data_IF_709357477002
#
_entry.id   IF_709357477002
#
_cell.length_a   1.000
_cell.length_b   1.000
_cell.length_c   1.000
_cell.angle_alpha   90.00
_cell.angle_beta   90.00
_cell.angle_gamma   90.00
#
_symmetry.space_group_name_H-M   'P 1'
#
loop_
_entity.id
_entity.type
_entity.pdbx_description
1 polymer ?
#
# COMPACT_ATOMS: atom_id res chain seq x y z
N UNK A 1 1.15 13.74 -15.88
CA UNK A 1 0.67 12.52 -16.60
C UNK A 1 2.55 11.60 -17.27
N UNK A 2 2.37 10.39 -16.36
CA UNK A 2 3.33 9.73 -16.91
C UNK A 2 3.28 9.26 -18.27
N UNK A 3 4.26 9.06 -19.23
CA UNK A 3 4.51 7.88 -20.36
C UNK A 3 3.71 6.76 -19.84
N UNK A 4 3.20 6.06 -21.06
CA UNK A 4 2.50 4.78 -20.25
C UNK A 4 3.39 3.97 -20.93
N UNK A 5 3.96 3.87 -22.05
CA UNK A 5 4.73 2.94 -22.69
C UNK A 5 6.13 2.70 -21.63
N UNK A 6 6.55 4.07 -21.28
CA UNK A 6 8.15 3.87 -20.72
C UNK A 6 7.89 3.78 -19.20
N UNK A 7 6.43 4.17 -18.67
CA UNK A 7 6.39 3.57 -17.11
C UNK A 7 6.10 1.95 -17.04
N UNK A 8 5.68 1.38 -18.52
CA UNK A 8 5.42 0.08 -18.40
C UNK A 8 7.21 -0.55 -18.37
N UNK A 9 7.54 0.17 -19.50
CA UNK A 9 8.96 -0.62 -19.48
C UNK A 9 9.93 -0.68 -18.01
N UNK A 10 9.64 0.44 -17.49
CA UNK A 10 10.54 0.49 -15.99
C UNK A 10 9.64 -0.45 -14.84
N UNK A 11 8.12 -0.56 -15.25
CA UNK A 11 7.94 -1.69 -14.12
C UNK A 11 7.90 -3.19 -14.92
N UNK A 12 8.50 -3.33 -15.69
CA UNK A 12 9.23 -4.47 -16.42
C UNK A 12 10.22 -4.78 -16.06
N UNK A 13 11.23 -3.69 -15.99
CA UNK A 13 12.85 -3.74 -15.42
C UNK A 13 12.74 -4.04 -13.72
N UNK A 14 11.60 -3.87 -13.27
CA UNK A 14 11.92 -4.03 -11.72
C UNK A 14 10.79 -5.51 -11.42
N UNK A 15 10.43 -5.93 -12.68
CA UNK A 15 9.66 -7.18 -12.09
C UNK A 15 11.09 -8.05 -12.68
N UNK A 16 11.65 -7.77 -13.50
CA UNK A 16 12.48 -8.94 -14.38
C UNK A 16 13.49 -8.92 -13.35
N UNK A 17 13.97 -7.68 -12.75
CA UNK A 17 14.95 -7.72 -11.43
C UNK A 17 14.77 -8.70 -10.33
N UNK A 18 13.47 -8.36 -9.68
CA UNK A 18 13.17 -9.42 -8.62
C UNK A 18 13.36 -10.82 -9.14
N UNK A 19 12.07 -11.52 -10.21
CA UNK A 19 12.76 -12.34 -11.14
C UNK A 19 14.36 -13.28 -11.13
N UNK A 20 15.17 -12.34 -11.57
CA UNK A 20 16.61 -12.72 -11.63
C UNK A 20 16.96 -12.83 -10.00
N UNK A 21 16.39 -11.85 -9.12
CA UNK A 21 16.91 -12.68 -7.95
C UNK A 21 16.49 -13.70 -7.00
N UNK A 22 15.50 -14.44 -7.70
CA UNK A 22 14.34 -15.71 -7.50
C UNK A 22 13.53 -15.58 -6.53
N UNK A 23 12.61 -14.05 -6.95
CA UNK A 23 11.69 -14.06 -6.38
C UNK A 23 10.71 -14.22 -7.21
N UNK A 24 9.70 -14.86 -6.78
CA UNK A 24 8.15 -14.88 -7.37
C UNK A 24 7.11 -14.08 -7.08
N UNK A 25 7.39 -13.69 -8.78
CA UNK A 25 6.58 -12.29 -8.75
C UNK A 25 5.09 -12.72 -9.33
N UNK A 26 3.84 -12.19 -8.90
CA UNK A 26 2.52 -12.36 -8.98
C UNK A 26 2.66 -10.65 -9.43
N UNK A 27 1.27 -10.67 -10.77
CA UNK A 27 0.87 -9.37 -11.14
C UNK A 27 -0.46 -9.47 -10.52
N UNK A 28 -0.88 -7.70 -10.07
CA UNK A 28 -2.07 -7.49 -9.45
C UNK A 28 -3.80 -7.83 -10.25
N UNK A 29 -2.87 -8.30 -11.92
CA UNK A 29 -4.36 -8.43 -12.70
C UNK A 29 -4.29 -9.66 -12.92
N UNK A 30 -3.80 -10.47 -12.88
CA UNK A 30 -3.75 -12.19 -12.79
C UNK A 30 -4.50 -12.51 -11.01
N UNK A 31 -3.74 -12.01 -10.03
CA UNK A 31 -4.99 -11.77 -8.83
C UNK A 31 -6.41 -11.51 -8.71
N UNK A 32 -6.62 -10.30 -9.04
CA UNK A 32 -7.90 -9.99 -9.37
C UNK A 32 -8.70 -10.76 -10.44
N UNK A 33 -7.98 -11.07 -11.36
CA UNK A 33 -8.78 -12.13 -12.87
C UNK A 33 -8.92 -13.41 -11.98
N UNK A 34 -8.34 -14.01 -11.49
CA UNK A 34 -8.55 -15.28 -10.07
C UNK A 34 -9.85 -14.65 -9.09
N UNK A 35 -9.55 -13.81 -8.55
CA UNK A 35 -10.49 -13.30 -7.10
C UNK A 35 -11.79 -13.32 -8.07
N UNK A 36 -11.72 -12.56 -9.11
CA UNK A 36 -13.57 -12.30 -9.71
C UNK A 36 -13.95 -13.34 -10.26
N UNK A 37 -13.25 -14.57 -10.83
CA UNK A 37 -14.19 -15.58 -11.23
C UNK A 37 -15.43 -15.91 -10.62
N UNK A 38 -15.20 -16.54 -8.89
CA UNK A 38 -16.42 -16.47 -8.32
C UNK A 38 -17.37 -15.85 -8.25
N UNK A 39 -18.90 -16.10 -8.71
CA UNK A 39 -20.48 -15.00 -8.75
C UNK A 39 -20.15 -14.51 -7.41
N UNK A 40 -19.95 -15.04 -6.46
CA UNK A 40 -20.44 -14.68 -5.43
C UNK A 40 -19.31 -13.35 -4.92
N UNK A 41 -18.24 -13.46 -5.49
CA UNK A 41 -16.96 -12.65 -4.79
C UNK A 41 -17.22 -10.87 -6.00
N UNK A 42 -17.72 -11.20 -6.93
CA UNK A 42 -17.72 -10.59 -8.16
C UNK A 42 -18.86 -9.81 -7.56
N UNK A 43 -20.14 -10.32 -7.39
CA UNK A 43 -21.71 -9.21 -7.42
C UNK A 43 -20.85 -8.47 -5.78
N UNK A 44 -20.53 -9.08 -5.22
CA UNK A 44 -20.01 -8.28 -3.63
C UNK A 44 -19.08 -6.83 -4.45
N UNK A 45 -17.95 -7.29 -4.90
CA UNK A 45 -16.95 -6.16 -5.46
C UNK A 45 -17.30 -4.95 -6.63
N UNK A 46 -18.65 -5.53 -7.42
CA UNK A 46 -19.14 -5.06 -8.44
C UNK A 46 -20.26 -4.00 -7.92
N UNK A 47 -20.62 -4.32 -6.71
CA UNK A 47 -21.77 -3.13 -5.69
C UNK A 47 -20.75 -2.39 -5.15
N UNK A 48 -19.49 -2.63 -4.11
CA UNK A 48 -18.57 -1.19 -4.15
C UNK A 48 -18.21 -0.51 -5.36
N UNK A 49 -17.72 -1.24 -6.23
CA UNK A 49 -17.01 -0.44 -7.56
C UNK A 49 -18.29 0.61 -7.92
N UNK A 50 -19.48 0.28 -8.55
CA UNK A 50 -20.84 0.94 -9.24
C UNK A 50 -21.62 1.37 -8.32
N UNK A 51 -21.34 1.94 -7.18
CA UNK A 51 -22.79 2.35 -6.46
C UNK A 51 -23.39 3.28 -6.63
N UNK A 52 -25.11 3.12 -6.37
CA UNK A 52 -26.37 3.84 -7.11
C UNK A 52 -25.56 5.19 -6.43
N UNK A 53 -25.50 5.84 -5.05
CA UNK A 53 -25.49 6.65 -4.81
C UNK A 53 -24.61 7.76 -5.48
N UNK A 54 -23.81 7.51 -6.04
CA UNK A 54 -22.78 7.85 -7.44
C UNK A 54 -23.74 8.02 -8.70
N UNK A 55 -23.89 6.96 -9.26
CA UNK A 55 -24.31 6.75 -10.53
C UNK A 55 -25.49 7.14 -10.93
N UNK A 56 -26.35 6.94 -10.17
CA UNK A 56 -27.96 7.23 -10.14
C UNK A 56 -28.67 5.37 -10.90
N UNK A 57 -29.60 5.00 -10.55
CA UNK A 57 -29.48 3.26 -10.44
C UNK A 57 -29.65 3.02 -11.94
N UNK A 58 -30.26 3.65 -13.21
CA UNK A 58 -30.27 2.88 -14.25
C UNK A 58 -28.10 2.77 -14.80
N UNK A 59 -27.65 3.66 -14.73
CA UNK A 59 -26.03 3.30 -14.75
C UNK A 59 -25.52 2.73 -14.16
N UNK A 60 -26.17 2.55 -12.63
CA UNK A 60 -25.16 1.71 -11.91
C UNK A 60 -25.94 0.10 -12.37
N UNK A 61 -27.01 -0.09 -12.37
CA UNK A 61 -27.50 -1.22 -13.37
C UNK A 61 -26.93 -1.91 -14.50
N UNK A 62 -26.21 -1.05 -15.57
CA UNK A 62 -26.15 -1.36 -16.44
C UNK A 62 -24.88 -1.51 -16.34
N UNK A 63 -23.76 -0.69 -15.91
CA UNK A 63 -22.18 -0.86 -15.39
C UNK A 63 -22.22 -2.43 -14.78
N UNK A 64 -22.81 -2.84 -13.29
CA UNK A 64 -22.76 -3.83 -13.11
C UNK A 64 -22.98 -5.37 -14.26
N UNK A 65 -23.71 -5.05 -15.13
CA UNK A 65 -24.49 -5.85 -15.84
C UNK A 65 -23.22 -6.39 -16.99
N UNK A 66 -22.69 -4.84 -17.64
CA UNK A 66 -21.72 -4.93 -18.56
C UNK A 66 -20.42 -5.88 -17.31
N UNK A 67 -20.45 -5.71 -16.39
CA UNK A 67 -18.88 -6.25 -15.64
C UNK A 67 -19.22 -7.82 -15.30
N UNK A 68 -20.83 -8.23 -15.36
CA UNK A 68 -21.19 -9.58 -14.99
C UNK A 68 -21.00 -10.59 -16.07
N UNK A 69 -21.64 -9.93 -17.84
CA UNK A 69 -21.16 -10.36 -18.70
C UNK A 69 -19.91 -10.54 -19.21
N UNK A 70 -19.07 -9.60 -18.69
CA UNK A 70 -17.27 -9.91 -19.38
C UNK A 70 -16.62 -11.13 -18.88
N UNK A 71 -15.49 -11.49 -19.23
CA UNK A 71 -14.93 -12.52 -18.79
C UNK A 71 -13.57 -11.83 -17.72
N UNK A 72 -13.11 -13.19 -17.15
CA UNK A 72 -12.93 -12.73 -15.68
C UNK A 72 -11.57 -11.63 -15.61
N UNK A 73 -10.83 -11.64 -17.20
CA UNK A 73 -9.92 -10.55 -17.39
C UNK A 73 -10.07 -9.38 -17.58
N UNK A 74 -11.02 -9.47 -18.41
CA UNK A 74 -11.65 -8.19 -19.03
C UNK A 74 -12.56 -7.33 -18.30
N UNK A 75 -13.24 -7.74 -16.80
CA UNK A 75 -13.76 -7.75 -15.81
C UNK A 75 -12.60 -7.05 -14.64
N UNK A 76 -11.49 -7.43 -14.93
CA UNK A 76 -10.37 -7.04 -14.22
C UNK A 76 -9.90 -5.83 -14.64
N UNK A 77 -9.73 -5.54 -15.90
CA UNK A 77 -9.11 -4.84 -16.75
C UNK A 77 -10.07 -3.59 -16.51
N UNK A 78 -11.69 -3.61 -16.82
CA UNK A 78 -12.65 -2.86 -16.67
C UNK A 78 -12.41 -1.77 -15.11
N UNK A 79 -12.13 -2.98 -14.20
CA UNK A 79 -12.14 -1.93 -12.76
C UNK A 79 -10.52 -1.26 -12.76
N UNK A 80 -9.39 -1.60 -13.25
CA UNK A 80 -8.38 -0.92 -13.09
C UNK A 80 -7.96 0.15 -14.19
N UNK A 81 -8.62 -0.14 -15.41
CA UNK A 81 -8.26 1.17 -16.47
C UNK A 81 -9.92 2.16 -16.12
N UNK A 82 -10.50 1.39 -15.98
CA UNK A 82 -12.03 2.30 -15.64
C UNK A 82 -12.65 2.35 -17.10
N UNK A 83 -14.11 2.61 -17.24
CA UNK A 83 -14.96 3.04 -17.68
C UNK A 83 -15.77 4.08 -18.05
N UNK A 84 -15.94 4.58 -19.24
CA UNK A 84 -16.45 6.07 -19.26
C UNK A 84 -17.59 5.51 -19.88
N UNK A 85 -18.80 6.46 -19.65
CA UNK A 85 -19.95 6.49 -20.10
C UNK A 85 -20.06 6.34 -21.95
N UNK A 86 -19.18 7.07 -22.07
CA UNK A 86 -19.29 6.53 -24.11
C UNK A 86 -19.32 5.19 -23.84
N UNK A 87 -17.99 4.69 -23.72
CA UNK A 87 -18.13 2.96 -23.88
C UNK A 87 -19.55 2.28 -23.12
N UNK A 88 -19.38 2.71 -21.55
CA UNK A 88 -20.86 1.95 -21.61
C UNK A 88 -21.67 1.97 -22.14
N UNK A 89 -22.33 3.32 -22.97
CA UNK A 89 -23.17 3.75 -24.08
C UNK A 89 -22.95 2.51 -25.26
N UNK A 90 -22.20 2.20 -25.20
CA UNK A 90 -21.33 1.75 -26.71
C UNK A 90 -21.79 0.26 -26.18
N UNK A 91 -21.84 -0.29 -25.13
CA UNK A 91 -22.01 -1.80 -24.83
C UNK A 91 -23.33 -1.95 -25.07
N UNK A 92 -24.19 -0.99 -24.53
CA UNK A 92 -25.68 -1.15 -24.52
C UNK A 92 -26.11 -0.06 -25.42
N UNK A 93 -26.37 0.30 -26.54
CA UNK A 93 -27.39 1.06 -27.36
C UNK A 93 -28.40 1.23 -26.85
N UNK A 94 -28.56 2.37 -26.32
CA UNK A 94 -29.91 2.99 -25.95
C UNK A 94 -30.30 2.97 -24.37
N UNK A 95 -29.33 2.34 -23.99
CA UNK A 95 -29.78 1.58 -22.47
C UNK A 95 -29.51 2.88 -21.67
N UNK A 96 -28.85 3.78 -21.71
CA UNK A 96 -28.81 5.22 -20.98
C UNK A 96 -29.19 6.00 -21.29
N UNK A 97 -30.18 6.21 -22.75
CA UNK A 97 -30.92 7.39 -23.40
C UNK A 97 -31.80 8.23 -22.45
N UNK A 98 -32.25 7.43 -21.43
CA UNK A 98 -33.93 7.56 -20.81
C UNK A 98 -33.18 8.18 -18.61
N UNK A 99 -31.88 7.70 -18.63
CA UNK A 99 -30.88 7.77 -17.32
C UNK A 99 -30.54 8.78 -17.20
N UNK A 100 -31.25 9.67 -16.09
CA UNK A 100 -30.75 11.03 -15.75
C UNK A 100 -29.36 11.21 -14.60
N UNK A 101 -29.00 10.11 -14.61
CA UNK A 101 -27.37 10.09 -14.25
C UNK A 101 -26.87 10.00 -15.42
N UNK A 102 -27.11 9.49 -16.80
CA UNK A 102 -26.10 9.79 -18.13
C UNK A 102 -26.44 11.03 -18.61
N UNK A 103 -27.93 11.47 -18.52
CA UNK A 103 -28.24 12.40 -19.39
C UNK A 103 -27.45 14.01 -18.60
N UNK A 104 -26.75 13.80 -17.14
CA UNK A 104 -26.54 15.15 -16.16
C UNK A 104 -24.99 14.66 -16.74
N UNK A 105 -24.10 13.93 -17.28
CA UNK A 105 -22.85 13.97 -17.63
C UNK A 105 -22.20 13.82 -18.73
N UNK A 106 -21.20 14.39 -18.81
CA UNK A 106 -20.63 14.59 -20.89
C UNK A 106 -20.00 13.16 -20.82
N UNK A 107 -19.67 12.53 -21.83
CA UNK A 107 -19.41 11.26 -23.05
C UNK A 107 -18.37 10.44 -22.24
N UNK A 108 -17.33 11.92 -22.18
CA UNK A 108 -16.16 10.96 -21.19
C UNK A 108 -15.98 11.07 -19.23
N UNK A 109 -17.27 11.28 -18.94
CA UNK A 109 -17.16 11.04 -17.83
C UNK A 109 -17.26 9.49 -17.09
N UNK A 110 -16.33 8.89 -16.30
CA UNK A 110 -15.68 8.20 -15.88
C UNK A 110 -17.20 7.31 -14.95
N UNK A 111 -17.60 6.38 -15.50
CA UNK A 111 -18.65 5.16 -14.53
C UNK A 111 -18.29 4.52 -13.51
N UNK A 112 -16.72 4.18 -14.40
CA UNK A 112 -15.81 3.47 -13.16
C UNK A 112 -14.56 4.27 -13.52
N UNK A 113 -13.95 5.13 -12.52
CA UNK A 113 -12.96 5.90 -12.42
C UNK A 113 -11.53 4.49 -12.54
N UNK A 114 -10.73 5.47 -13.58
CA UNK A 114 -9.51 4.57 -12.69
C UNK A 114 -8.47 4.58 -11.79
N UNK A 115 -8.43 3.01 -11.53
CA UNK A 115 -8.00 3.39 -9.97
C UNK A 115 -5.55 3.26 -10.55
N UNK A 116 -5.52 4.61 -10.69
CA UNK A 116 -3.88 4.52 -11.49
C UNK A 116 -3.20 4.32 -10.27
N UNK A 117 -3.40 4.24 -9.15
CA UNK A 117 -2.64 4.06 -7.68
C UNK A 117 -2.51 2.24 -7.72
N UNK A 118 -3.18 1.73 -8.32
CA UNK A 118 -2.93 0.23 -8.34
C UNK A 118 -1.85 -0.34 -8.77
N UNK A 119 -0.68 0.15 -9.27
CA UNK A 119 0.60 0.09 -9.24
C UNK A 119 1.69 -0.11 -8.27
N UNK A 120 0.46 0.62 -6.65
CA UNK A 120 1.15 0.90 -5.80
C UNK A 120 0.46 0.12 -4.34
N UNK A 121 0.81 -1.62 -5.20
CA UNK A 121 0.17 -2.27 -4.35
C UNK A 121 0.59 -3.06 -3.09
N UNK A 122 1.37 -1.90 -2.10
CA UNK A 122 1.40 -1.62 -0.79
C UNK A 122 0.83 -1.05 0.37
N UNK A 123 0.14 -0.57 -0.41
CA UNK A 123 -1.01 0.59 1.05
C UNK A 123 -2.21 0.00 0.50
N UNK A 124 -3.00 -1.00 -0.18
CA UNK A 124 -4.43 -1.40 0.14
C UNK A 124 -3.88 -2.21 0.55
N UNK A 125 -3.35 -3.22 1.03
CA UNK A 125 -3.42 -4.31 2.11
C UNK A 125 -1.84 -4.83 2.36
N UNK A 126 -1.89 -5.23 3.61
CA UNK A 126 -0.74 -5.33 4.43
C UNK A 126 -0.73 -7.82 4.66
N UNK A 127 0.17 -8.13 4.60
CA UNK A 127 0.50 -9.46 4.83
C UNK A 127 1.74 -9.91 6.35
N UNK A 128 1.01 -10.21 7.31
CA UNK A 128 1.66 -10.32 8.50
C UNK A 128 1.50 -11.37 9.37
N UNK A 129 2.46 -12.15 8.77
CA UNK A 129 2.74 -13.72 8.91
C UNK A 129 1.66 -14.55 7.83
N UNK A 130 0.66 -15.38 8.35
CA UNK A 130 -0.06 -16.08 7.82
C UNK A 130 -1.66 -15.56 7.59
N UNK A 131 -1.71 -13.75 8.02
CA UNK A 131 -2.33 -13.02 7.88
C UNK A 131 -2.65 -11.80 7.02
N UNK A 132 -3.83 -11.43 6.37
CA UNK A 132 -3.94 -10.52 5.72
C UNK A 132 -4.85 -9.56 6.40
N UNK A 133 -4.74 -8.30 5.81
CA UNK A 133 -5.43 -6.91 6.74
C UNK A 133 -5.22 -6.14 5.30
N UNK A 134 -6.70 -6.07 4.66
CA UNK A 134 -7.15 -5.30 3.60
C UNK A 134 -7.35 -3.55 4.19
N UNK A 135 -7.11 -3.05 3.83
CA UNK A 135 -6.89 -1.70 3.93
C UNK A 135 -8.00 -0.59 3.71
N UNK A 136 -8.81 0.18 4.61
CA UNK A 136 -10.19 1.03 4.34
C UNK A 136 -9.29 2.47 4.19
N UNK A 137 -8.48 2.44 2.64
CA UNK A 137 -7.74 3.52 2.42
C UNK A 137 -8.47 4.93 2.80
N UNK A 138 -7.48 5.91 3.27
CA UNK A 138 -7.95 7.31 3.31
C UNK A 138 -8.69 8.29 2.61
N UNK A 139 -8.15 7.98 1.11
CA UNK A 139 -9.09 8.70 0.10
C UNK A 139 -10.12 7.81 -0.46
N UNK A 140 -11.59 8.77 -1.17
CA UNK A 140 -11.87 7.79 -1.32
C UNK A 140 -11.78 7.19 -2.33
N UNK A 141 -11.45 7.81 -3.71
CA UNK A 141 -10.73 7.37 -4.65
C UNK A 141 -10.25 6.23 -4.75
N UNK A 142 -9.63 5.52 -3.69
CA UNK A 142 -8.60 4.27 -3.94
C UNK A 142 -9.40 3.36 -3.06
N UNK A 143 -10.71 3.38 -2.26
CA UNK A 143 -10.92 2.95 -1.89
C UNK A 143 -11.67 1.31 -2.65
N UNK A 144 -11.89 1.44 -3.59
CA UNK A 144 -11.82 0.33 -4.58
C UNK A 144 -10.92 -0.55 -4.64
N UNK A 145 -9.42 0.16 -4.34
CA UNK A 145 -8.30 -0.72 -4.38
C UNK A 145 -8.66 -1.84 -3.44
N UNK A 146 -8.48 -1.62 -1.73
CA UNK A 146 -8.52 -2.57 -0.74
C UNK A 146 -9.80 -3.05 -0.66
N UNK A 147 -11.11 -2.75 -1.61
CA UNK A 147 -12.06 -3.80 -1.44
C UNK A 147 -12.11 -4.91 -2.73
N UNK A 148 -10.71 -4.79 -3.77
CA UNK A 148 -10.55 -5.72 -4.62
C UNK A 148 -9.42 -6.93 -3.83
N UNK A 149 -8.35 -6.02 -3.10
CA UNK A 149 -7.72 -7.17 -2.89
C UNK A 149 -8.44 -7.79 -1.72
N UNK A 150 -9.53 -7.19 -0.71
CA UNK A 150 -9.96 -8.22 0.19
C UNK A 150 -10.73 -9.52 -0.35
N UNK A 151 -11.34 -8.94 -1.64
CA UNK A 151 -12.22 -10.25 -2.64
C UNK A 151 -11.31 -10.65 -3.01
N UNK A 152 -9.86 -11.11 -3.42
CA UNK A 152 -8.87 -11.31 -3.68
C UNK A 152 -8.55 -12.35 -2.64
N UNK A 153 -8.07 -12.33 -1.29
CA UNK A 153 -7.59 -12.68 -0.56
C UNK A 153 -8.76 -13.45 0.00
N UNK A 154 -10.43 -13.05 0.20
CA UNK A 154 -11.34 -14.06 0.88
C UNK A 154 -11.22 -15.19 -0.57
N UNK A 155 -10.99 -15.31 -1.45
CA UNK A 155 -11.24 -15.99 -2.99
C UNK A 155 -10.04 -17.12 -3.08
N UNK A 156 -9.24 -16.56 -2.47
CA UNK A 156 -8.02 -17.38 -2.09
C UNK A 156 -8.19 -17.99 -0.64
N UNK A 157 -9.14 -17.97 -0.15
CA UNK A 157 -9.33 -18.87 1.51
C UNK A 157 -7.94 -18.02 2.52
N UNK A 158 -7.51 -17.00 2.35
CA UNK A 158 -6.58 -16.19 3.22
C UNK A 158 -7.19 -16.10 4.42
N UNK A 159 -6.27 -15.89 5.38
CA UNK A 159 -7.04 -15.58 6.86
C UNK A 159 -6.91 -14.29 7.28
N UNK A 160 -7.85 -13.48 7.76
CA UNK A 160 -7.68 -12.10 7.89
C UNK A 160 -7.85 -11.84 8.93
N UNK A 161 -6.76 -10.47 9.37
CA UNK A 161 -6.20 -10.46 10.32
C UNK A 161 -7.64 -9.46 11.27
N UNK A 162 -8.52 -10.13 12.07
CA UNK A 162 -9.46 -10.66 12.53
C UNK A 162 -9.62 -9.14 13.92
N UNK A 163 -9.96 -8.49 14.11
CA UNK A 163 -10.52 -7.75 15.42
C UNK A 163 -11.95 -8.31 15.72
N UNK A 164 -12.11 -8.68 16.88
CA UNK A 164 -13.26 -9.17 17.31
C UNK A 164 -14.19 -7.84 17.69
N UNK A 165 -15.21 -7.54 16.60
CA UNK A 165 -16.32 -6.61 17.22
C UNK A 165 -15.54 -4.91 16.57
N UNK A 166 -15.11 -5.82 15.25
CA UNK A 166 -14.31 -4.24 14.53
C UNK A 166 -15.65 -3.24 14.06
N UNK A 167 -15.91 -2.45 14.57
CA UNK A 167 -16.96 -0.92 14.08
C UNK A 167 -16.90 -0.81 12.88
N UNK A 168 -18.00 -0.80 11.75
CA UNK A 168 -18.43 -0.70 10.37
C UNK A 168 -17.62 0.70 10.78
N UNK A 169 -16.83 1.25 9.33
CA UNK A 169 -16.95 1.90 8.65
C UNK A 169 -15.14 2.74 9.32
N UNK A 170 -14.32 2.03 10.19
CA UNK A 170 -13.39 2.35 9.80
C UNK A 170 -12.16 3.05 8.94
N UNK A 171 -11.87 4.12 9.24
CA UNK A 171 -11.01 4.86 8.19
C UNK A 171 -9.73 5.08 7.93
N UNK A 172 -8.88 5.01 7.76
CA UNK A 172 -7.48 5.30 7.03
C UNK A 172 -6.51 4.54 7.90
N UNK A 173 -6.23 3.50 7.01
CA UNK A 173 -5.19 2.49 7.26
C UNK A 173 -4.68 2.36 5.77
N UNK A 174 -3.25 2.51 5.87
CA UNK A 174 -2.68 2.34 4.45
C UNK A 174 -1.02 1.72 4.83
N UNK A 175 -0.62 0.48 3.84
CA UNK A 175 0.10 -0.49 3.84
C UNK A 175 1.86 0.03 4.23
N UNK A 176 1.78 1.84 3.42
CA UNK A 176 3.02 2.45 3.37
C UNK A 176 3.11 2.29 5.04
N UNK A 177 2.13 2.91 5.78
CA UNK A 177 2.25 2.80 7.45
C UNK A 177 2.76 1.81 7.95
N UNK A 178 2.95 0.80 7.21
CA UNK A 178 2.81 -0.72 8.56
C UNK A 178 4.21 -1.75 7.88
N UNK A 179 5.31 -1.04 8.65
CA UNK A 179 6.25 -1.39 8.88
C UNK A 179 6.52 -3.07 9.49
N UNK A 180 6.95 -3.73 9.04
CA UNK A 180 7.30 -5.23 9.15
C UNK A 180 8.91 -5.93 9.46
N UNK A 181 9.49 -5.05 10.64
CA UNK A 181 11.00 -4.89 10.63
C UNK A 181 11.22 -6.86 11.45
N UNK A 182 10.51 -7.76 10.98
CA UNK A 182 10.81 -9.16 12.29
C UNK A 182 10.93 -9.19 13.46
N UNK A 183 11.22 -10.66 14.08
CA UNK A 183 11.01 -10.73 15.45
C UNK A 183 9.52 -10.39 16.32
N UNK A 184 8.31 -10.62 15.47
CA UNK A 184 7.04 -9.93 15.84
C UNK A 184 6.73 -9.02 16.13
N UNK A 185 7.99 -7.81 15.67
CA UNK A 185 7.60 -7.02 16.13
C UNK A 185 6.73 -5.99 14.85
N UNK A 186 6.07 -5.07 14.88
CA UNK A 186 5.27 -4.38 13.96
C UNK A 186 5.22 -2.88 14.21
N UNK A 187 5.49 -2.05 13.35
CA UNK A 187 5.81 -0.37 13.62
C UNK A 187 4.57 0.32 12.25
N UNK A 188 3.99 0.82 12.83
CA UNK A 188 2.76 1.40 12.70
C UNK A 188 2.75 3.11 12.53
N UNK A 189 2.70 3.74 11.38
CA UNK A 189 2.48 5.28 11.13
C UNK A 189 1.58 5.61 11.44
N UNK A 190 1.36 6.66 11.86
CA UNK A 190 -0.04 7.55 12.30
C UNK A 190 0.24 8.64 11.93
N UNK A 191 -0.47 8.99 11.24
CA UNK A 191 -0.29 10.62 10.24
C UNK A 191 -1.61 11.28 9.13
N UNK A 192 -1.48 11.22 8.32
CA UNK A 192 -2.29 11.81 6.81
C UNK A 192 -3.42 10.56 6.73
N UNK A 193 -2.40 9.37 6.06
CA UNK A 193 -3.50 8.36 5.84
C UNK A 193 -4.15 7.28 6.92
N UNK A 194 -3.08 6.67 7.61
CA UNK A 194 -3.43 5.93 8.83
C UNK A 194 -3.83 6.68 9.69
N UNK A 195 -5.17 6.49 10.45
CA UNK A 195 -5.99 7.67 11.83
C UNK A 195 -5.34 6.89 12.74
N UNK A 196 -5.14 7.22 14.03
CA UNK A 196 -5.09 6.52 15.31
C UNK A 196 -6.01 5.21 15.52
N UNK A 197 -7.05 5.71 15.45
CA UNK A 197 -7.78 5.02 15.81
C UNK A 197 -7.99 3.78 14.87
N UNK A 198 -7.19 3.71 13.43
CA UNK A 198 -6.87 2.41 13.22
C UNK A 198 -6.14 2.04 13.23
N UNK A 199 -5.05 2.67 13.67
CA UNK A 199 -3.51 2.14 14.21
C UNK A 199 -4.22 1.31 15.38
N UNK A 200 -4.85 1.80 16.43
CA UNK A 200 -5.52 1.14 17.66
C UNK A 200 -5.90 -0.15 17.30
N UNK A 201 -7.24 -0.43 16.19
CA UNK A 201 -7.26 -1.65 15.99
C UNK A 201 -6.61 -2.08 15.71
N UNK A 202 -5.67 -1.95 14.38
CA UNK A 202 -4.66 -2.90 14.39
C UNK A 202 -3.84 -3.70 15.13
N UNK A 203 -3.01 -2.47 16.15
CA UNK A 203 -2.35 -3.08 17.18
C UNK A 203 -3.32 -4.16 18.26
N UNK A 204 -4.49 -3.64 18.23
CA UNK A 204 -5.40 -4.34 19.32
C UNK A 204 -5.36 -5.97 18.28
N UNK A 205 -5.96 -6.04 17.16
CA UNK A 205 -5.90 -7.38 15.99
C UNK A 205 -4.79 -8.18 16.30
N UNK A 206 -3.36 -7.68 16.23
CA UNK A 206 -2.23 -7.90 16.55
C UNK A 206 -1.88 -8.73 17.42
N UNK A 207 -1.89 -7.86 18.93
CA UNK A 207 -1.85 -8.28 19.66
C UNK A 207 -2.50 -9.59 20.49
N UNK A 208 -3.90 -8.99 20.47
CA UNK A 208 -5.07 -10.12 21.26
C UNK A 208 -4.91 -11.59 20.01
N UNK A 209 -4.93 -11.36 19.02
CA UNK A 209 -4.51 -12.26 18.32
C UNK A 209 -3.38 -13.08 18.09
N UNK A 210 -2.20 -12.30 19.09
CA UNK A 210 -1.00 -12.98 19.14
C UNK A 210 -0.09 -13.51 17.66
N UNK A 211 -0.20 -12.55 16.54
CA UNK A 211 0.67 -12.07 15.29
C UNK A 211 1.75 -10.83 15.62
N UNK A 212 1.54 -10.47 16.31
CA UNK A 212 2.71 -9.55 16.96
C UNK A 212 2.59 -9.63 18.53
N UNK A 213 4.20 -9.50 18.65
CA UNK A 213 4.55 -9.54 20.25
C UNK A 213 4.74 -8.09 20.70
N UNK A 214 5.31 -7.55 19.37
CA UNK A 214 6.00 -5.97 20.01
C UNK A 214 4.69 -5.28 18.90
N UNK A 215 4.11 -4.03 19.23
CA UNK A 215 3.77 -3.31 18.46
C UNK A 215 4.26 -1.49 18.81
N UNK A 216 4.70 -0.79 17.65
CA UNK A 216 5.12 0.60 17.88
C UNK A 216 4.06 1.31 17.15
N UNK A 217 3.69 2.73 17.22
CA UNK A 217 3.14 3.73 17.31
C UNK A 217 4.10 4.74 16.56
N UNK A 218 4.19 5.31 15.15
CA UNK A 218 5.02 6.40 15.35
C UNK A 218 3.73 7.84 15.05
N UNK A 219 3.72 8.64 15.32
CA UNK A 219 3.12 9.97 14.80
C UNK A 219 4.02 10.49 13.99
N UNK A 220 3.51 10.78 12.95
CA UNK A 220 3.88 11.16 11.60
C UNK A 220 4.29 12.81 11.70
N UNK A 221 5.20 13.76 11.13
CA UNK A 221 5.19 15.03 10.83
C UNK A 221 4.09 15.36 9.97
N UNK A 222 3.41 16.32 10.39
CA UNK A 222 2.51 17.12 9.12
C UNK A 222 3.24 17.56 8.39
N UNK A 223 4.00 16.97 7.19
CA UNK A 223 4.33 17.47 6.17
C UNK A 223 3.74 17.39 4.52
N UNK A 224 3.73 17.46 3.70
CA UNK A 224 2.85 17.06 2.10
C UNK A 224 4.12 15.93 1.69
N UNK A 225 5.35 15.72 1.82
CA UNK A 225 6.08 15.20 1.84
C UNK A 225 6.72 13.74 2.58
N UNK A 226 5.62 13.62 2.95
CA UNK A 226 6.13 12.12 4.55
C UNK A 226 4.25 12.09 4.57
N UNK A 227 3.60 11.37 3.29
CA UNK A 227 1.89 10.63 3.11
C UNK A 227 2.39 9.00 3.85
N UNK A 228 3.21 8.51 4.13
CA UNK A 228 3.73 7.34 4.67
C UNK A 228 4.95 7.06 5.81
N UNK A 229 4.90 6.08 6.71
CA UNK A 229 5.79 5.63 7.29
C UNK A 229 7.52 5.43 6.50
N UNK A 230 7.21 4.45 5.07
CA UNK A 230 8.32 3.59 4.34
C UNK A 230 8.16 4.87 3.74
N UNK A 231 8.06 5.96 3.45
CA UNK A 231 8.94 7.67 2.73
C UNK A 231 10.29 7.94 3.59
N UNK A 232 9.79 7.84 5.12
CA UNK A 232 10.87 8.27 6.48
C UNK A 232 11.88 7.38 6.32
N UNK A 233 11.40 6.50 6.51
CA UNK A 233 12.22 4.97 7.04
C UNK A 233 12.07 4.07 6.39
N UNK A 234 12.90 2.74 5.58
CA UNK A 234 12.73 1.53 5.35
C UNK A 234 14.10 1.16 6.18
N UNK A 235 13.43 -0.50 6.59
CA UNK A 235 14.41 -1.65 7.03
C UNK A 235 15.79 -2.23 5.64
N UNK A 236 16.74 -1.94 5.75
CA UNK A 236 17.62 -2.44 4.82
C UNK A 236 18.78 -3.68 4.80
N UNK A 237 18.44 -4.07 6.47
CA UNK A 237 19.72 -5.03 6.73
C UNK A 237 18.83 -5.69 8.38
N UNK A 238 19.61 -6.41 8.94
CA UNK A 238 18.86 -7.27 10.23
C UNK A 238 19.03 -5.84 11.36
N UNK A 239 19.79 -4.77 11.30
CA UNK A 239 19.79 -3.94 12.25
C UNK A 239 20.00 -2.35 11.28
N UNK A 240 19.35 -2.70 10.57
CA UNK A 240 19.45 -1.27 9.95
C UNK A 240 18.82 -0.76 8.73
N UNK A 241 18.51 0.85 8.89
CA UNK A 241 17.38 1.55 8.63
C UNK A 241 18.03 2.49 7.50
N UNK A 242 17.11 2.71 6.43
CA UNK A 242 17.47 3.78 5.68
C UNK A 242 16.94 4.86 6.06
N UNK A 243 17.07 6.09 6.19
CA UNK A 243 16.15 6.97 7.14
C UNK A 243 16.27 8.88 6.51
N UNK A 244 15.25 9.46 6.52
CA UNK A 244 14.99 10.87 6.55
C UNK A 244 15.15 11.23 7.55
N UNK A 245 16.46 11.88 8.10
CA UNK A 245 16.27 12.40 9.78
C UNK A 245 15.87 13.81 9.65
N UNK A 246 15.59 14.72 9.18
CA UNK A 246 14.49 15.85 8.64
C UNK A 246 13.75 15.38 9.56
N UNK A 247 12.77 14.29 9.05
CA UNK A 247 11.33 13.48 9.45
C UNK A 247 11.33 13.10 10.53
N UNK A 248 12.56 12.15 10.87
CA UNK A 248 12.64 11.14 11.69
C UNK A 248 12.39 12.18 13.27
N UNK A 249 13.01 13.27 12.90
CA UNK A 249 13.56 14.25 14.49
C UNK A 249 12.03 14.70 14.89
N UNK A 250 11.22 14.62 13.70
CA UNK A 250 9.76 15.06 14.25
C UNK A 250 8.69 14.37 14.58
N UNK A 251 9.25 12.84 14.08
CA UNK A 251 8.58 12.00 14.58
C UNK A 251 8.41 11.56 16.28
N UNK A 252 7.32 11.07 16.97
CA UNK A 252 7.02 10.56 18.38
C UNK A 252 6.40 9.45 18.23
N UNK A 253 7.00 8.74 19.04
CA UNK A 253 7.19 7.22 19.60
C UNK A 253 6.56 6.74 19.86
N UNK A 254 5.77 5.70 20.30
CA UNK A 254 4.93 5.32 21.06
C UNK A 254 4.95 3.57 21.50
N UNK A 255 4.99 3.03 22.51
CA UNK A 255 4.80 1.16 22.45
C UNK A 255 3.65 1.01 23.08
N UNK A 256 2.96 0.43 22.28
CA UNK A 256 1.69 -0.08 22.19
C UNK A 256 1.30 -1.69 23.01
N UNK A 257 0.45 -1.80 23.92
CA UNK A 257 0.31 -3.08 24.82
C UNK A 257 -1.10 -2.96 24.72
N UNK A 258 -1.76 -3.85 25.38
CA UNK A 258 -2.89 -4.22 25.78
C UNK A 258 -3.14 -4.04 27.20
N UNK A 259 -3.80 -3.69 27.99
CA UNK A 259 -4.27 -3.59 29.15
C UNK A 259 -4.80 -4.86 29.47
N UNK A 260 -5.43 -5.46 30.95
CA UNK A 260 -6.34 -6.12 31.63
C UNK A 260 -7.78 -6.38 30.77
N UNK A 261 -8.48 -5.47 29.80
CA UNK A 261 -9.67 -5.19 29.52
C UNK A 261 -9.57 -5.42 27.97
N UNK A 262 -8.33 -6.01 27.21
CA UNK A 262 -7.85 -5.73 25.89
C UNK A 262 -8.47 -4.57 25.92
N UNK A 263 -8.23 -3.55 26.15
CA UNK A 263 -8.13 -2.03 25.38
C UNK A 263 -6.15 -1.76 25.24
N UNK A 264 -6.63 -0.66 23.89
CA UNK A 264 -4.87 -0.23 23.98
C UNK A 264 -4.07 0.61 24.33
N UNK A 265 -3.13 0.94 25.25
CA UNK A 265 -2.79 1.50 26.04
C UNK A 265 -1.30 1.99 25.14
N UNK A 266 -0.92 2.96 24.86
CA UNK A 266 0.37 3.96 24.15
C UNK A 266 1.24 4.47 25.35
N UNK A 267 2.54 4.25 25.56
CA UNK A 267 3.40 4.70 26.25
C UNK A 267 4.60 5.33 25.17
N UNK A 268 5.09 6.72 25.56
CA UNK A 268 5.79 7.45 25.28
C UNK A 268 7.41 6.80 25.50
N UNK A 269 8.01 7.00 23.98
CA UNK A 269 9.43 6.87 24.09
C UNK A 269 10.67 7.68 24.09
N UNK A 270 11.42 7.43 24.62
CA UNK A 270 12.21 8.78 24.75
C UNK A 270 13.01 8.19 24.01
N UNK A 271 13.58 6.98 23.96
CA UNK A 271 15.03 6.37 23.36
C UNK A 271 13.75 5.05 22.46
N UNK A 272 13.48 5.54 21.27
CA UNK A 272 12.58 4.66 20.14
C UNK A 272 13.33 3.52 19.82
N UNK A 273 15.20 3.84 18.78
CA UNK A 273 15.92 2.78 18.49
C UNK A 273 16.25 2.06 19.26
N UNK A 274 16.17 2.07 20.63
CA UNK A 274 16.98 1.32 21.68
C UNK A 274 16.12 0.18 22.05
N UNK A 275 14.83 0.55 22.16
CA UNK A 275 13.13 0.16 22.06
C UNK A 275 12.72 -1.16 21.00
N UNK A 276 12.90 -0.65 19.86
CA UNK A 276 13.08 -1.60 18.47
C UNK A 276 13.93 -2.24 18.64
N UNK A 277 15.60 -1.51 18.94
CA UNK A 277 16.53 -3.07 19.11
C UNK A 277 16.02 -3.93 20.08
N UNK A 278 15.75 -3.78 21.38
CA UNK A 278 15.70 -4.70 22.38
C UNK A 278 14.01 -5.36 21.80
N UNK A 279 13.78 -4.76 21.08
CA UNK A 279 12.23 -5.85 21.02
C UNK A 279 12.53 -6.74 19.00
N UNK A 280 13.53 -6.33 18.55
CA UNK A 280 14.50 -7.23 17.34
C UNK A 280 15.62 -7.69 17.97
N UNK A 281 15.67 -7.78 19.14
CA UNK A 281 16.80 -8.68 19.90
C UNK A 281 17.94 -8.36 18.91
N UNK A 282 18.37 -7.14 18.87
CA UNK A 282 19.69 -6.76 18.42
C UNK A 282 20.02 -5.96 19.05
N UNK A 283 21.48 -5.49 19.50
CA UNK A 283 22.63 -5.33 20.08
C UNK A 283 22.09 -3.38 19.66
N UNK A 284 21.77 -2.96 18.83
CA UNK A 284 21.36 -1.37 18.24
C UNK A 284 20.98 -1.56 16.88
N UNK A 285 20.43 -0.46 16.54
CA UNK A 285 19.92 -0.18 15.65
C UNK A 285 20.90 1.08 14.20
N UNK A 286 21.57 0.42 13.68
CA UNK A 286 22.37 1.49 12.62
C UNK A 286 21.23 2.35 11.65
N UNK A 287 21.44 3.66 11.88
CA UNK A 287 20.79 4.49 11.01
C UNK A 287 21.73 4.87 9.74
N UNK A 288 21.17 5.31 8.36
CA UNK A 288 22.07 5.52 7.34
C UNK A 288 20.84 7.02 6.71
N UNK A 289 21.49 7.69 6.78
CA UNK A 289 20.91 8.71 6.36
C UNK A 289 20.34 9.06 4.60
N UNK A 290 19.71 9.48 4.50
CA UNK A 290 19.13 9.74 2.84
C UNK A 290 20.25 11.13 2.10
N UNK A 291 20.59 12.06 3.37
CA UNK A 291 21.51 12.68 2.64
C UNK A 291 22.56 13.55 3.72
N UNK A 292 23.12 14.62 3.25
CA UNK A 292 24.37 14.95 3.95
C UNK A 292 24.02 15.87 4.92
N UNK A 293 22.87 16.75 4.38
CA UNK A 293 22.30 18.09 5.60
C UNK A 293 20.94 18.06 5.28
N UNK A 294 20.27 18.87 5.91
CA UNK A 294 19.17 19.23 6.09
C UNK A 294 18.38 19.24 4.65
N UNK A 295 19.22 20.06 3.63
CA UNK A 295 18.79 20.36 2.58
C UNK A 295 18.89 19.57 1.19
N UNK A 296 19.32 18.51 1.43
CA UNK A 296 19.93 17.09 0.16
C UNK A 296 19.03 16.45 0.83
N UNK A 297 18.76 15.93 2.22
CA UNK A 297 17.82 15.24 2.95
C UNK A 297 16.36 15.77 1.93
N UNK A 298 16.12 16.68 2.26
CA UNK A 298 14.45 17.02 1.85
C UNK A 298 14.53 17.12 0.39
N UNK A 299 15.34 17.11 -0.48
CA UNK A 299 15.25 16.96 -2.04
C UNK A 299 15.72 15.66 -2.26
N UNK A 300 16.19 14.87 -1.72
CA UNK A 300 16.28 13.34 -1.96
C UNK A 300 14.93 12.53 -1.12
N UNK A 301 14.44 13.18 -0.58
CA UNK A 301 12.44 13.17 -0.14
C UNK A 301 11.81 13.00 -1.14
N UNK A 302 12.16 13.84 -2.27
CA UNK A 302 11.08 14.36 -2.73
C UNK A 302 11.07 13.31 -4.15
N UNK A 303 12.23 12.44 -4.39
CA UNK A 303 12.51 11.44 -5.04
C UNK A 303 12.23 9.90 -4.49
N UNK A 304 11.29 9.96 -3.49
CA UNK A 304 11.01 8.70 -2.11
C UNK A 304 12.67 8.27 -1.72
N UNK A 305 13.74 8.69 -1.71
CA UNK A 305 14.82 8.14 -1.89
C UNK A 305 14.94 7.11 -0.14
N UNK A 306 14.29 7.07 0.88
CA UNK A 306 14.16 6.35 1.45
C UNK A 306 13.28 4.79 1.68
N UNK A 307 12.47 5.43 0.27
CA UNK A 307 11.28 4.47 0.15
C UNK A 307 12.11 2.50 -1.17
N UNK A 308 12.76 2.20 -0.34
CA UNK A 308 13.67 0.93 -1.25
C UNK A 308 13.05 -0.15 -0.62
N UNK A 309 13.50 -1.00 -1.74
CA UNK A 309 12.54 -2.67 -1.19
C UNK A 309 14.00 -3.30 -1.08
N UNK A 310 13.81 -3.96 0.19
CA UNK A 310 15.09 -4.90 0.71
C UNK A 310 14.50 -6.62 0.35
N UNK A 311 15.45 -6.87 -0.93
CA UNK A 311 15.47 -8.52 -1.06
C UNK A 311 15.36 -9.45 -0.05
N UNK A 312 16.27 -9.10 0.51
CA UNK A 312 17.53 -9.96 1.55
C UNK A 312 17.97 -8.86 1.98
N UNK A 313 18.67 -8.98 3.67
CA UNK A 313 19.30 -8.58 4.23
C UNK A 313 20.59 -8.51 3.60
N UNK A 314 20.49 -6.78 3.29
CA UNK A 314 21.91 -5.98 2.94
C UNK A 314 21.92 -5.94 1.65
N UNK A 315 20.78 -6.01 0.98
CA UNK A 315 20.38 -6.01 -0.32
C UNK A 315 19.25 -5.29 -0.80
N UNK A 316 19.25 -4.52 -1.53
CA UNK A 316 18.00 -3.83 -1.85
C UNK A 316 17.71 -3.32 -3.21
N UNK A 317 16.99 -2.70 -4.12
CA UNK A 317 16.12 -2.01 -4.93
C UNK A 317 15.75 -0.64 -4.39
N UNK A 318 16.66 0.29 -5.18
CA UNK A 318 16.34 1.70 -5.11
C UNK A 318 16.05 2.19 -6.98
N UNK A 319 15.74 3.80 -6.72
CA UNK A 319 15.44 4.10 -8.20
C UNK A 319 17.55 4.44 -8.77
N UNK A 320 17.51 4.62 -9.57
CA UNK A 320 18.94 4.75 -10.17
C UNK A 320 19.20 6.73 -9.73
N UNK A 321 17.88 7.71 -9.77
CA UNK A 321 18.34 9.22 -9.81
C UNK A 321 18.75 9.58 -8.08
N UNK A 322 18.53 8.66 -7.03
CA UNK A 322 18.84 8.93 -5.82
C UNK A 322 20.03 8.42 -5.60
N UNK A 323 21.44 9.08 -6.35
CA UNK A 323 22.78 8.74 -6.38
C UNK A 323 23.08 9.11 -5.09
N UNK A 324 22.57 9.88 -4.29
CA UNK A 324 23.13 10.09 -2.91
C UNK A 324 22.89 8.65 -1.94
N UNK A 325 21.84 8.31 -1.99
CA UNK A 325 21.28 8.05 -0.93
C UNK A 325 22.07 6.54 -1.63
N UNK A 326 22.18 6.08 -2.66
CA UNK A 326 22.63 4.99 -3.34
C UNK A 326 24.19 4.72 -2.82
N UNK A 327 24.64 5.60 -2.91
CA UNK A 327 25.89 5.77 -2.64
C UNK A 327 26.05 5.77 -0.88
N UNK A 328 25.50 6.17 -0.26
CA UNK A 328 25.28 5.95 1.25
C UNK A 328 25.39 4.38 1.42
N UNK A 329 24.18 4.10 1.29
CA UNK A 329 23.85 2.88 1.17
C UNK A 329 25.21 1.44 1.15
N UNK A 330 25.49 2.06 -0.18
CA UNK A 330 26.99 0.84 -0.63
C UNK A 330 27.94 1.51 0.36
N UNK A 331 28.62 2.81 0.43
CA UNK A 331 29.62 2.59 1.99
C UNK A 331 29.03 1.93 3.07
N UNK A 332 27.91 2.11 3.24
CA UNK A 332 27.03 1.28 4.76
C UNK A 332 27.46 -0.87 4.61
N UNK A 333 27.62 -0.96 3.58
CA UNK A 333 27.85 -2.63 2.76
C UNK A 333 26.88 -2.94 2.72
N UNK A 334 25.64 -2.09 2.16
CA UNK A 334 24.55 -2.90 1.58
C UNK A 334 24.55 -2.65 0.20
N UNK A 335 24.16 -3.74 -0.55
CA UNK A 335 24.44 -3.81 -1.82
C UNK A 335 23.08 -3.25 -2.98
N UNK A 336 23.14 -2.35 -3.74
CA UNK A 336 22.35 -1.28 -4.12
C UNK A 336 21.66 -1.60 -5.39
N UNK A 337 20.88 -2.86 -6.03
CA UNK A 337 19.69 -2.83 -7.08
C UNK A 337 19.48 -1.19 -7.48
N UNK A 338 19.75 -1.18 -8.94
CA UNK A 338 19.16 0.39 -9.67
C UNK A 338 17.99 -0.18 -10.37
N UNK A 339 16.70 1.10 -10.68
CA UNK A 339 16.08 0.41 -11.72
C UNK A 339 15.52 2.08 -12.28
N UNK A 340 15.56 2.04 -13.68
CA UNK A 340 15.07 4.10 -14.05
C UNK A 340 13.97 4.04 -13.11
N UNK A 341 13.43 5.09 -13.52
CA UNK A 341 12.37 5.64 -12.38
C UNK A 341 12.03 7.27 -13.30
N UNK A 342 12.31 6.99 -14.58
CA UNK A 342 11.80 8.88 -14.91
C UNK A 342 9.91 9.27 -14.99
N UNK A 343 9.46 8.05 -14.89
CA UNK A 343 8.06 7.75 -15.30
C UNK A 343 7.44 7.27 -14.23
N UNK A 344 7.84 5.93 -13.40
CA UNK A 344 7.20 5.29 -12.20
C UNK A 344 7.11 6.86 -10.87
N UNK A 345 8.23 7.04 -10.42
CA UNK A 345 8.40 8.22 -9.94
C UNK A 345 7.26 9.38 -9.50
N UNK A 346 6.98 9.57 -10.58
CA UNK A 346 5.76 10.63 -10.97
C UNK A 346 4.87 10.38 -9.67
N UNK A 347 4.43 9.06 -10.16
CA UNK A 347 3.35 8.53 -8.66
C UNK A 347 3.95 9.02 -7.42
N UNK A 348 4.79 9.45 -6.44
CA UNK A 348 5.19 9.24 -5.75
C UNK A 348 4.99 8.65 -4.91
N UNK A 349 5.99 7.37 -5.37
CA UNK A 349 6.42 6.21 -4.65
C UNK A 349 7.71 5.55 -5.25
N UNK A 350 8.41 4.79 -4.20
CA UNK A 350 9.95 4.41 -4.42
C UNK A 350 9.34 2.26 -4.62
N UNK A 351 10.17 1.82 -5.07
CA UNK A 351 10.16 0.32 -4.99
C UNK A 351 9.57 -0.04 -3.79
N UNK A 352 9.72 -0.14 -2.77
CA UNK A 352 8.55 -0.67 -1.67
C UNK A 352 7.34 -0.08 -1.48
N UNK A 353 6.98 1.36 -2.50
CA UNK A 353 5.44 1.01 -2.82
C UNK A 353 4.93 0.15 -3.64
N UNK A 354 5.46 -0.12 -4.70
CA UNK A 354 5.22 -0.89 -6.12
C UNK A 354 5.28 -2.14 -5.60
N UNK A 355 5.66 -2.83 -4.17
CA UNK A 355 5.41 -4.48 -4.35
C UNK A 355 4.39 -4.25 -2.86
N UNK A 356 4.00 -5.61 -2.79
CA UNK A 356 3.52 -5.93 -1.38
C UNK A 356 3.97 -7.63 -1.61
N UNK A 357 4.73 -7.86 -0.36
CA UNK A 357 5.09 -9.57 -0.02
C UNK A 357 4.19 -10.26 0.82
N UNK A 358 3.90 -11.15 -0.19
CA UNK A 358 2.82 -11.94 0.08
C UNK A 358 3.26 -12.95 1.02
N UNK A 359 5.07 -13.50 0.63
CA UNK A 359 5.55 -14.78 1.41
C UNK A 359 7.08 -13.86 2.28
N UNK A 360 7.57 -14.17 2.47
CA UNK A 360 9.22 -13.51 3.37
C UNK A 360 9.39 -14.49 4.46
N UNK A 361 10.82 -15.20 4.12
CA UNK A 361 11.27 -15.82 5.31
C UNK A 361 11.55 -14.92 6.84
N UNK A 362 11.55 -15.16 7.93
CA UNK A 362 11.61 -14.60 8.93
C UNK A 362 12.58 -13.53 9.21
#
# INVERSE_FOLDING_TARGET
>A
MPWPELAQYEHDRFTALLRANGVDVVELSSVLTAALEPEAACRRVLRGAAPAQRLGHAVAALTRDLLLDAAPAQRAELLLAGLTLRELSAHRPGGTDDALGALARPPDWFVLPPLVNSMFVRDSSSWIRDRYSAHPMATGVRRTEGRLLAAAAQAAGARALQEPDAPEGLEGLEGGDVLLPGAGCVVIGVGERTTPAAAEHMARALLAGGTADHVFAVLLPRARSCMHLDTVMTMVDHESFLISSVHRDQCRWFSMRLDARNTVRASALDKPFAALAAALRVSGIRLIDTGDDAFTTRREQWSDAANVLTLRPGTVIAYDRNTLANDRLSKAGIDVLTIPSAELVRGRGGPHCLSCPLVRDP
#
